data_IF_385194592554
#
_entry.id   IF_385194592554
#
_cell.length_a   1.000
_cell.length_b   1.000
_cell.length_c   1.000
_cell.angle_alpha   90.00
_cell.angle_beta   90.00
_cell.angle_gamma   90.00
#
_symmetry.space_group_name_H-M   'P 1'
#
loop_
_entity.id
_entity.type
_entity.pdbx_description
1 polymer ?
#
# COMPACT_ATOMS: atom_id res chain seq x y z
N UNK A 1 11.45 6.37 2.88
CA UNK A 1 12.78 6.72 2.12
C UNK A 1 12.69 8.12 2.49
N UNK A 2 14.10 8.28 3.27
CA UNK A 2 14.26 9.54 3.87
C UNK A 2 15.04 10.42 2.82
N UNK A 3 15.28 11.81 3.47
CA UNK A 3 15.54 12.59 2.20
C UNK A 3 15.59 12.86 0.83
N UNK A 4 13.88 12.18 0.17
CA UNK A 4 13.22 12.68 -0.38
C UNK A 4 12.40 14.08 -0.30
N UNK A 5 12.36 14.56 -1.39
CA UNK A 5 11.75 15.69 -1.43
C UNK A 5 10.53 16.22 -0.84
N UNK A 6 9.62 14.85 -1.21
CA UNK A 6 8.00 14.73 -0.43
C UNK A 6 8.07 14.22 1.22
N UNK A 7 9.68 13.79 1.91
CA UNK A 7 9.84 13.11 2.90
C UNK A 7 9.92 14.71 3.58
N UNK A 8 10.88 15.30 3.23
CA UNK A 8 11.47 16.74 3.70
C UNK A 8 10.47 18.06 3.61
N UNK A 9 9.49 17.82 2.94
CA UNK A 9 8.11 18.49 2.53
C UNK A 9 7.24 18.06 4.05
N UNK A 10 7.00 16.90 3.90
CA UNK A 10 6.16 16.44 5.23
C UNK A 10 6.31 16.84 6.47
N UNK A 11 7.95 16.66 6.85
CA UNK A 11 8.56 17.15 8.07
C UNK A 11 8.27 18.88 8.70
N UNK A 12 8.27 19.35 7.51
CA UNK A 12 7.81 20.96 7.08
C UNK A 12 6.36 21.11 7.36
N UNK A 13 5.23 20.55 6.96
CA UNK A 13 4.06 20.48 6.74
C UNK A 13 3.48 20.01 7.92
N UNK A 14 3.54 18.95 8.78
CA UNK A 14 2.89 18.31 9.72
C UNK A 14 3.25 19.28 10.60
N UNK A 15 3.88 19.85 11.44
CA UNK A 15 3.91 21.13 12.23
C UNK A 15 2.70 22.15 12.44
N UNK A 16 2.56 22.64 10.50
CA UNK A 16 1.40 23.53 10.43
C UNK A 16 0.25 23.49 9.90
N UNK A 17 -0.58 23.88 10.92
CA UNK A 17 -2.14 23.52 10.78
C UNK A 17 -3.01 23.80 9.54
N UNK A 18 -2.60 24.48 8.70
CA UNK A 18 -3.01 25.05 7.62
C UNK A 18 -2.76 24.18 5.85
N UNK A 19 -1.78 23.29 6.40
CA UNK A 19 -0.85 22.46 5.39
C UNK A 19 -2.22 21.46 5.39
N UNK A 20 -1.69 20.41 4.48
CA UNK A 20 -2.13 19.53 3.96
C UNK A 20 -1.57 18.22 2.84
N UNK A 21 -1.39 16.73 3.37
CA UNK A 21 -0.49 15.87 3.20
C UNK A 21 -1.49 14.49 2.25
N UNK A 22 -2.04 14.98 1.33
CA UNK A 22 -2.85 13.76 0.13
C UNK A 22 -1.67 12.63 -0.52
N UNK A 23 -2.40 11.34 0.15
CA UNK A 23 -1.70 10.12 -0.77
C UNK A 23 -3.11 9.60 -2.30
N UNK A 24 -2.51 9.64 -2.91
CA UNK A 24 -3.02 9.15 -4.55
C UNK A 24 -3.21 7.43 -4.24
N UNK A 25 -2.56 6.85 -3.25
CA UNK A 25 -3.29 5.68 -3.20
C UNK A 25 -2.37 4.77 -1.92
N UNK A 26 -2.02 3.15 -2.42
CA UNK A 26 -1.66 2.70 -1.41
C UNK A 26 -0.44 2.95 -0.71
N UNK A 27 0.26 2.62 0.25
CA UNK A 27 1.65 2.96 1.08
C UNK A 27 1.78 1.89 1.97
N UNK A 28 3.05 1.55 1.75
CA UNK A 28 3.05 0.04 2.19
C UNK A 28 3.38 0.16 3.56
N UNK A 29 3.54 -0.47 4.54
CA UNK A 29 3.64 -0.67 5.69
C UNK A 29 4.80 -0.12 6.38
N UNK A 30 5.89 -0.65 5.52
CA UNK A 30 7.43 0.04 5.48
C UNK A 30 7.66 1.25 5.84
N UNK A 31 6.67 2.03 4.51
CA UNK A 31 7.00 3.52 3.91
C UNK A 31 6.56 4.71 5.57
N UNK A 32 7.29 5.88 5.25
CA UNK A 32 6.97 6.59 6.12
C UNK A 32 5.65 7.29 5.80
N UNK A 33 5.15 7.58 4.61
CA UNK A 33 3.84 7.65 4.19
C UNK A 33 2.60 7.36 5.00
N UNK A 34 2.99 5.65 5.15
CA UNK A 34 2.11 4.85 6.18
C UNK A 34 2.03 5.22 6.76
N UNK A 35 3.23 5.50 7.56
CA UNK A 35 2.83 5.62 9.50
C UNK A 35 2.58 7.03 9.25
N UNK A 36 2.70 8.09 9.00
CA UNK A 36 1.97 9.60 8.38
C UNK A 36 0.39 9.54 8.08
N UNK A 37 0.21 8.60 7.74
CA UNK A 37 -1.47 8.25 7.51
C UNK A 37 -2.09 7.54 8.68
N UNK A 38 -1.39 6.65 8.99
CA UNK A 38 -1.53 6.09 10.40
C UNK A 38 -1.69 7.12 11.65
N UNK A 39 -0.91 7.88 11.48
CA UNK A 39 -0.50 8.68 12.99
C UNK A 39 -1.61 10.13 12.66
N UNK A 40 -2.43 10.15 11.74
CA UNK A 40 -3.46 10.93 11.34
C UNK A 40 -4.82 9.70 12.01
N UNK A 41 -4.98 8.61 11.73
CA UNK A 41 -5.85 8.27 11.64
C UNK A 41 -6.06 7.73 13.33
N UNK A 42 -5.30 7.75 14.04
CA UNK A 42 -4.96 7.56 15.38
C UNK A 42 -4.74 8.31 16.05
N UNK A 43 -5.10 9.74 15.71
CA UNK A 43 -5.03 10.77 16.43
C UNK A 43 -3.81 11.49 17.16
N UNK A 44 -2.81 10.67 16.56
CA UNK A 44 -1.20 11.21 17.45
C UNK A 44 -1.22 12.46 17.00
N UNK A 45 -0.59 13.20 18.34
CA UNK A 45 0.34 14.78 18.05
C UNK A 45 1.40 14.62 18.09
N UNK A 46 2.57 13.60 17.44
CA UNK A 46 3.58 13.24 17.07
C UNK A 46 3.79 11.76 16.60
N UNK A 47 4.71 12.10 15.60
CA UNK A 47 5.50 10.67 14.65
C UNK A 47 6.74 11.00 14.62
N UNK A 48 7.72 9.72 14.97
CA UNK A 48 8.97 9.65 14.84
C UNK A 48 9.21 9.45 13.17
N UNK A 49 10.07 10.39 12.44
CA UNK A 49 10.65 10.34 10.99
C UNK A 49 11.58 10.50 10.92
N UNK A 50 12.24 9.26 10.51
CA UNK A 50 14.09 8.81 11.05
C UNK A 50 14.28 9.31 12.27
N UNK A 51 15.03 9.77 12.66
CA UNK A 51 15.55 10.16 14.06
C UNK A 51 15.32 11.25 14.74
N UNK A 52 14.30 12.21 13.87
CA UNK A 52 13.18 13.06 14.13
C UNK A 52 11.90 12.76 14.66
N UNK A 53 11.59 13.40 16.25
CA UNK A 53 10.22 13.11 16.76
C UNK A 53 9.58 14.59 15.73
N UNK A 54 8.46 14.68 15.01
CA UNK A 54 7.88 15.59 14.64
C UNK A 54 6.68 15.50 15.16
N UNK A 55 6.07 17.12 15.57
CA UNK A 55 4.55 17.30 15.78
C UNK A 55 3.44 17.35 14.77
N UNK A 56 2.56 16.76 15.16
CA UNK A 56 1.43 16.90 13.82
C UNK A 56 0.55 17.76 14.52
N UNK A 57 0.11 18.78 14.00
CA UNK A 57 -0.63 19.78 14.08
C UNK A 57 -1.76 20.10 12.90
N UNK A 58 -1.58 19.89 11.69
CA UNK A 58 -2.22 19.55 10.83
C UNK A 58 -3.36 18.53 10.94
N UNK A 59 -4.99 18.37 10.57
CA UNK A 59 -5.54 17.68 10.57
C UNK A 59 -6.05 17.20 9.07
N UNK A 60 -5.31 17.72 7.91
CA UNK A 60 -5.89 17.64 6.53
C UNK A 60 -5.19 16.16 6.06
N UNK A 61 -4.75 15.16 6.52
CA UNK A 61 -4.15 13.90 5.84
C UNK A 61 -5.11 12.98 5.42
N UNK A 62 -4.86 12.79 4.37
CA UNK A 62 -5.86 11.68 4.15
C UNK A 62 -5.63 10.81 2.95
N UNK A 63 -6.06 9.96 2.34
CA UNK A 63 -5.72 8.85 1.07
C UNK A 63 -6.83 9.32 0.17
N UNK A 64 -6.54 8.98 -1.15
CA UNK A 64 -7.35 8.70 -2.41
C UNK A 64 -6.86 7.96 -3.17
N UNK A 65 -8.02 6.99 -3.60
CA UNK A 65 -7.69 5.48 -4.50
C UNK A 65 -7.60 5.89 -5.95
N UNK A 66 -6.48 6.64 -6.31
CA UNK A 66 -6.14 7.01 -7.64
C UNK A 66 -4.85 5.81 -8.12
N UNK A 67 -4.91 4.96 -7.74
CA UNK A 67 -3.87 3.61 -7.73
C UNK A 67 -2.93 3.35 -9.36
N UNK A 68 -4.03 3.24 -10.51
CA UNK A 68 -3.72 3.07 -11.68
C UNK A 68 -3.82 1.59 -11.63
N UNK A 69 -4.00 0.71 -10.51
CA UNK A 69 -3.76 -0.59 -10.33
C UNK A 69 -5.62 -1.08 -10.74
N UNK A 70 -5.68 -2.37 -11.04
CA UNK A 70 -6.59 -3.32 -10.72
C UNK A 70 -7.54 -2.97 -9.84
N UNK A 71 -8.97 -3.05 -9.74
CA UNK A 71 -9.17 -3.59 -8.37
C UNK A 71 -9.66 -4.91 -8.17
N UNK A 72 -10.04 -4.89 -7.03
CA UNK A 72 -10.54 -6.45 -7.24
C UNK A 72 -11.35 -7.67 -7.61
N UNK A 73 -12.65 -6.88 -8.53
CA UNK A 73 -13.36 -7.38 -8.98
C UNK A 73 -12.32 -7.75 -10.35
N UNK A 74 -12.04 -6.13 -10.99
CA UNK A 74 -11.02 -6.57 -11.91
C UNK A 74 -10.01 -7.89 -11.88
N UNK A 75 -9.37 -7.64 -11.13
CA UNK A 75 -8.10 -8.96 -10.41
C UNK A 75 -8.89 -10.30 -10.35
N UNK A 76 -10.14 -10.39 -9.91
CA UNK A 76 -11.40 -11.79 -10.27
C UNK A 76 -11.84 -12.28 -11.64
N UNK A 77 -12.44 -11.07 -12.38
CA UNK A 77 -12.94 -11.16 -13.63
C UNK A 77 -11.92 -11.56 -14.72
N UNK A 78 -10.69 -10.90 -14.78
CA UNK A 78 -9.11 -11.40 -15.56
C UNK A 78 -9.25 -12.87 -16.22
N UNK A 79 -8.68 -13.07 -14.43
CA UNK A 79 -8.59 -14.66 -15.54
C UNK A 79 -9.48 -15.79 -15.72
N UNK A 80 -10.64 -15.36 -15.27
CA UNK A 80 -12.37 -15.83 -15.59
C UNK A 80 -12.21 -16.01 -16.95
N UNK A 81 -11.99 -14.91 -17.26
CA UNK A 81 -12.02 -13.93 -18.79
C UNK A 81 -10.96 -14.98 -19.93
N UNK A 82 -9.56 -15.39 -19.52
CA UNK A 82 -8.59 -15.52 -20.14
C UNK A 82 -8.44 -17.35 -19.83
N UNK A 83 -8.64 -18.26 -19.03
CA UNK A 83 -8.95 -19.58 -18.61
C UNK A 83 -7.35 -19.46 -19.09
N UNK A 84 -6.54 -19.27 -18.22
CA UNK A 84 -5.22 -19.90 -18.31
C UNK A 84 -5.29 -21.18 -17.08
N UNK A 85 -4.33 -22.19 -17.81
CA UNK A 85 -3.90 -23.03 -16.72
C UNK A 85 -3.54 -23.26 -15.78
N UNK A 86 -2.48 -21.93 -15.24
CA UNK A 86 -2.32 -22.33 -14.05
C UNK A 86 -1.74 -20.35 -13.78
N UNK A 87 -1.98 -19.97 -12.73
CA UNK A 87 -1.72 -18.57 -11.73
C UNK A 87 -0.74 -18.62 -11.37
N UNK A 88 -0.03 -17.36 -11.04
CA UNK A 88 1.30 -17.29 -10.63
C UNK A 88 1.16 -15.89 -9.91
N UNK A 89 1.25 -15.31 -8.73
CA UNK A 89 0.71 -14.04 -8.18
C UNK A 89 1.91 -13.66 -7.49
N UNK A 90 2.57 -12.58 -7.64
CA UNK A 90 3.52 -11.68 -7.24
C UNK A 90 3.29 -10.56 -6.77
N UNK A 91 3.68 -9.48 -6.05
CA UNK A 91 3.67 -7.89 -6.04
C UNK A 91 2.35 -7.49 -5.32
N UNK A 92 2.25 -7.79 -4.16
CA UNK A 92 0.92 -7.90 -3.43
C UNK A 92 1.60 -8.23 -2.12
N UNK A 93 0.84 -8.16 -1.10
CA UNK A 93 1.33 -7.89 0.10
C UNK A 93 0.51 -9.25 0.06
N UNK A 94 1.33 -10.40 1.49
CA UNK A 94 1.28 -11.71 1.73
C UNK A 94 -0.33 -11.97 1.82
N UNK A 95 -1.33 -11.18 2.91
CA UNK A 95 -2.30 -11.50 2.76
C UNK A 95 -3.47 -10.98 1.73
N UNK A 96 -3.06 -10.12 0.90
CA UNK A 96 -3.47 -10.01 -0.16
C UNK A 96 -4.17 -10.36 -1.51
N UNK A 97 -2.42 -11.15 -1.64
CA UNK A 97 -2.72 -12.76 -2.46
C UNK A 97 -2.93 -14.07 -1.81
N UNK A 98 -2.92 -14.11 -0.51
CA UNK A 98 -3.78 -14.99 -0.16
C UNK A 98 -5.42 -15.42 -0.35
N UNK A 99 -5.60 -13.64 -0.12
CA UNK A 99 -7.15 -13.22 -0.10
C UNK A 99 -7.51 -13.90 -1.73
N UNK A 100 -6.85 -13.47 -2.67
CA UNK A 100 -7.34 -13.77 -4.00
C UNK A 100 -6.79 -15.00 -4.36
N UNK A 101 -5.70 -15.14 -3.90
CA UNK A 101 -5.92 -17.04 -3.73
C UNK A 101 -6.98 -18.02 -3.68
N UNK A 102 -7.83 -17.81 -2.53
CA UNK A 102 -8.91 -18.04 -2.11
C UNK A 102 -9.68 -18.21 -2.50
N UNK A 103 -10.21 -17.00 -3.07
CA UNK A 103 -11.50 -16.59 -4.29
C UNK A 103 -11.22 -17.83 -4.81
N UNK A 104 -10.09 -17.71 -5.42
CA UNK A 104 -10.03 -18.19 -7.46
C UNK A 104 -9.76 -19.94 -6.84
N UNK A 105 -9.47 -20.48 -5.94
CA UNK A 105 -8.57 -21.52 -5.53
C UNK A 105 -9.74 -23.01 -6.31
N UNK A 106 -10.81 -22.62 -6.89
CA UNK A 106 -11.56 -24.03 -7.05
C UNK A 106 -11.98 -23.87 -8.69
N UNK A 107 -11.32 -22.62 -9.25
CA UNK A 107 -11.35 -22.34 -10.47
C UNK A 107 -9.93 -22.28 -11.10
N UNK A 108 -9.02 -21.83 -10.40
CA UNK A 108 -7.58 -22.10 -11.12
C UNK A 108 -6.60 -23.07 -10.47
N UNK A 109 -5.51 -23.50 -10.64
CA UNK A 109 -4.42 -23.66 -9.76
C UNK A 109 -3.36 -22.66 -9.71
N UNK A 110 -3.24 -22.07 -8.93
CA UNK A 110 -2.43 -21.29 -7.78
C UNK A 110 -1.53 -21.44 -7.37
N UNK A 111 -0.55 -20.31 -7.89
CA UNK A 111 0.72 -20.53 -6.42
C UNK A 111 1.25 -19.22 -6.28
N UNK A 112 1.62 -18.90 -5.19
CA UNK A 112 2.64 -17.83 -4.49
C UNK A 112 3.40 -18.05 -3.91
N UNK A 113 4.74 -17.87 -4.93
CA UNK A 113 6.11 -18.09 -4.84
C UNK A 113 6.74 -17.41 -3.59
N UNK A 114 7.90 -17.82 -3.08
CA UNK A 114 8.36 -17.31 -2.20
C UNK A 114 9.17 -16.10 -3.15
N UNK A 115 9.76 -14.74 -2.72
CA UNK A 115 11.29 -14.42 -3.66
C UNK A 115 12.32 -15.63 -3.65
N UNK A 116 13.12 -15.39 -4.72
CA UNK A 116 14.03 -16.56 -5.34
C UNK A 116 12.93 -17.51 -5.16
N UNK A 117 12.08 -18.05 -5.23
CA UNK A 117 11.80 -19.86 -5.55
C UNK A 117 10.76 -19.73 -7.42
N UNK A 118 11.81 -20.65 -7.49
CA UNK A 118 11.75 -21.16 -8.88
C UNK A 118 10.22 -21.84 -9.18
N UNK A 119 9.26 -21.24 -10.15
CA UNK A 119 7.82 -22.32 -10.56
C UNK A 119 8.17 -22.37 -11.91
N UNK A 120 8.00 -24.17 -11.71
CA UNK A 120 7.90 -24.67 -13.37
C UNK A 120 6.42 -24.58 -14.10
N UNK A 121 6.36 -24.65 -15.08
CA UNK A 121 5.00 -24.09 -15.90
C UNK A 121 4.63 -25.38 -16.59
#
# INVERSE_FOLDING_TARGET
VEDTLSYIFAKQMLPNSKDGIFFMGYQSPESDGYRVLQSSKNGDDKIALGEETVEIRTKNIDIFNFSGHADYQELLDLPRKLQPEKLIYVHGDEGALENLAEELQYEFEIQIPSNLQTVEL
#
